data_IF_682997112976
#
_entry.id   IF_682997112976
#
_cell.length_a   1.000
_cell.length_b   1.000
_cell.length_c   1.000
_cell.angle_alpha   90.00
_cell.angle_beta   90.00
_cell.angle_gamma   90.00
#
_symmetry.space_group_name_H-M   'P 1'
#
loop_
_entity.id
_entity.type
_entity.pdbx_description
1 polymer ?
#
# COMPACT_ATOMS: atom_id res chain seq x y z
N UNK A 1 -21.52 -11.78 10.85
CA UNK A 1 -21.56 -13.18 9.99
C UNK A 1 -21.54 -13.28 8.63
N UNK A 2 -20.79 -13.94 7.92
CA UNK A 2 -20.53 -13.97 6.44
C UNK A 2 -19.16 -13.39 5.72
N UNK A 3 -18.10 -13.01 6.53
CA UNK A 3 -16.64 -12.98 5.85
C UNK A 3 -16.70 -13.71 5.29
N UNK A 4 -16.48 -14.25 3.77
CA UNK A 4 -15.16 -14.65 3.08
C UNK A 4 -13.93 -14.48 3.12
N UNK A 5 -13.01 -15.30 3.49
CA UNK A 5 -11.85 -14.54 3.37
C UNK A 5 -11.47 -15.05 1.84
N UNK A 6 -11.48 -16.29 1.10
CA UNK A 6 -11.01 -16.30 -0.02
C UNK A 6 -11.83 -15.67 -0.83
N UNK A 7 -12.67 -15.21 -1.37
CA UNK A 7 -13.36 -13.75 -2.02
C UNK A 7 -12.58 -12.69 -1.66
N UNK A 8 -12.08 -12.44 -0.04
CA UNK A 8 -11.83 -11.01 0.02
C UNK A 8 -9.86 -10.91 -0.15
N UNK A 9 -9.38 -12.23 -0.18
CA UNK A 9 -8.41 -12.31 -0.51
C UNK A 9 -7.88 -11.98 -1.96
N UNK A 10 -8.79 -13.03 -2.89
CA UNK A 10 -8.93 -12.17 -4.50
C UNK A 10 -9.28 -11.15 -5.04
N UNK A 11 -10.25 -10.15 -3.97
CA UNK A 11 -10.44 -8.93 -4.25
C UNK A 11 -9.91 -7.56 -3.57
N UNK A 12 -9.24 -7.69 -2.64
CA UNK A 12 -8.92 -7.07 -1.45
C UNK A 12 -8.17 -5.84 -1.90
N UNK A 13 -7.09 -6.31 -2.93
CA UNK A 13 -5.97 -5.01 -3.93
C UNK A 13 -6.51 -4.55 -4.51
N UNK A 14 -7.41 -5.19 -5.90
CA UNK A 14 -8.71 -4.22 -7.09
C UNK A 14 -9.17 -3.34 -6.25
N UNK A 15 -9.89 -3.52 -5.04
CA UNK A 15 -10.55 -2.74 -4.29
C UNK A 15 -9.65 -1.31 -3.78
N UNK A 16 -8.74 -1.55 -3.16
CA UNK A 16 -7.96 -0.63 -2.08
C UNK A 16 -7.32 -0.04 -3.17
N UNK A 17 -7.11 -0.44 -4.05
CA UNK A 17 -6.38 0.27 -5.90
C UNK A 17 -7.16 1.38 -6.40
N UNK A 18 -8.44 0.56 -6.40
CA UNK A 18 -9.56 1.67 -7.18
C UNK A 18 -9.95 2.87 -5.97
N UNK A 19 -10.12 2.67 -4.54
CA UNK A 19 -10.26 3.51 -3.43
C UNK A 19 -9.36 4.25 -3.55
N UNK A 20 -8.28 3.88 -3.88
CA UNK A 20 -6.80 4.84 -3.46
C UNK A 20 -7.15 5.67 -4.51
N UNK A 21 -7.16 5.45 -5.96
CA UNK A 21 -7.28 6.17 -7.00
C UNK A 21 -8.54 7.37 -6.98
N UNK A 22 -9.51 6.92 -6.45
CA UNK A 22 -10.62 8.12 -6.26
C UNK A 22 -10.58 8.64 -5.33
N UNK A 23 -9.36 8.41 -3.84
CA UNK A 23 -9.46 9.35 -3.08
C UNK A 23 -8.44 10.40 -3.56
N UNK A 24 -7.72 9.50 -4.28
CA UNK A 24 -6.31 10.53 -4.62
C UNK A 24 -7.02 11.54 -6.07
N UNK A 25 -7.51 11.05 -6.72
CA UNK A 25 -8.30 12.07 -7.51
C UNK A 25 -9.10 12.70 -7.36
N UNK A 26 -10.10 12.69 -6.48
CA UNK A 26 -11.00 13.83 -5.75
C UNK A 26 -10.03 14.23 -5.02
N UNK A 27 -9.16 15.09 -4.25
CA UNK A 27 -8.33 15.75 -4.13
C UNK A 27 -6.94 16.04 -4.82
N UNK A 28 -7.09 17.45 -5.14
CA UNK A 28 -5.88 17.71 -6.13
C UNK A 28 -4.77 17.53 -5.32
N UNK A 29 -4.79 18.54 -4.04
CA UNK A 29 -3.54 18.38 -3.45
C UNK A 29 -2.75 17.06 -2.99
N UNK A 30 -3.66 16.40 -2.37
CA UNK A 30 -3.28 14.89 -2.52
C UNK A 30 -2.58 13.80 -3.49
N UNK A 31 -3.54 14.35 -4.79
CA UNK A 31 -2.91 13.68 -5.95
C UNK A 31 -1.77 14.22 -6.40
N UNK A 32 -1.59 15.27 -5.96
CA UNK A 32 -0.30 16.36 -6.34
C UNK A 32 0.90 15.71 -5.42
N UNK A 33 0.67 15.15 -4.50
CA UNK A 33 1.40 14.92 -3.30
C UNK A 33 2.08 13.44 -3.66
N UNK A 34 1.13 12.71 -4.08
CA UNK A 34 1.39 11.28 -4.37
C UNK A 34 2.32 11.42 -6.02
N UNK A 35 1.86 12.38 -6.73
CA UNK A 35 2.44 12.40 -7.73
C UNK A 35 3.99 12.67 -7.66
N UNK A 36 4.30 13.42 -6.73
CA UNK A 36 5.47 14.04 -6.44
C UNK A 36 6.47 12.75 -5.79
N UNK A 37 5.99 11.86 -5.16
CA UNK A 37 7.01 10.57 -5.28
C UNK A 37 7.21 9.90 -6.35
N UNK A 38 6.84 10.48 -7.67
CA UNK A 38 7.82 9.52 -8.98
C UNK A 38 7.85 8.49 -8.83
N UNK A 39 9.16 7.79 -8.92
CA UNK A 39 9.23 6.29 -9.15
C UNK A 39 9.70 5.63 -8.03
N UNK A 40 9.40 6.61 -6.42
CA UNK A 40 9.70 5.39 -5.36
C UNK A 40 8.86 4.64 -5.36
N UNK A 41 9.28 3.42 -4.60
CA UNK A 41 8.82 2.09 -4.64
C UNK A 41 8.20 2.68 -2.93
N UNK A 42 6.65 3.00 -2.68
CA UNK A 42 6.03 3.56 -1.13
C UNK A 42 6.03 2.25 -0.20
N UNK A 43 5.92 2.38 0.78
CA UNK A 43 5.88 1.33 1.70
C UNK A 43 5.18 1.95 2.91
N UNK A 44 4.53 0.98 3.49
CA UNK A 44 3.38 1.04 4.90
C UNK A 44 4.30 0.58 5.55
N UNK A 45 5.17 1.32 6.53
CA UNK A 45 5.92 0.13 7.50
C UNK A 45 5.67 0.36 8.73
N UNK A 46 4.71 -0.67 9.05
CA UNK A 46 4.23 -0.95 10.23
C UNK A 46 4.67 -2.22 10.66
N UNK A 47 5.05 -2.36 12.27
CA UNK A 47 5.66 -3.28 12.56
C UNK A 47 4.12 -4.38 12.51
N UNK A 48 3.36 -4.48 12.86
CA UNK A 48 2.12 -5.03 13.24
C UNK A 48 0.80 -5.57 12.12
N UNK A 49 1.49 -4.41 10.85
CA UNK A 49 1.15 -5.03 9.65
C UNK A 49 1.80 -5.72 8.58
N UNK A 50 1.62 -7.00 7.88
CA UNK A 50 2.10 -7.66 7.15
C UNK A 50 1.29 -8.16 5.70
N UNK A 51 0.24 -7.61 5.60
CA UNK A 51 -0.58 -7.58 4.87
C UNK A 51 -0.62 -6.55 3.68
N UNK A 52 -1.08 -5.16 4.62
CA UNK A 52 -0.68 -3.95 3.94
C UNK A 52 0.26 -2.88 3.98
N UNK A 53 1.29 -4.06 5.25
CA UNK A 53 2.70 -3.42 5.40
C UNK A 53 3.41 -3.85 5.44
N UNK A 54 4.74 -3.65 5.70
CA UNK A 54 6.06 -4.42 5.43
C UNK A 54 6.37 -5.67 6.49
N UNK A 55 5.45 -5.17 7.65
CA UNK A 55 6.05 -5.66 8.88
C UNK A 55 7.22 -5.19 9.67
N UNK A 56 7.94 -3.96 9.39
CA UNK A 56 8.98 -3.74 10.25
C UNK A 56 8.30 -2.14 10.34
N UNK A 57 9.13 -1.56 11.67
CA UNK A 57 8.95 -0.06 12.02
C UNK A 57 9.60 0.59 10.57
N UNK A 58 9.24 1.71 10.58
CA UNK A 58 9.75 2.71 10.02
C UNK A 58 10.78 3.13 10.31
N UNK A 59 11.72 3.16 11.82
CA UNK A 59 13.13 3.30 11.67
C UNK A 59 13.74 1.81 12.11
N UNK A 60 13.75 0.76 11.58
CA UNK A 60 14.09 -0.47 10.87
C UNK A 60 15.22 0.14 10.01
N UNK A 61 16.36 -0.80 10.01
CA UNK A 61 17.48 -0.15 8.51
C UNK A 61 16.85 -1.55 7.62
N UNK A 62 16.43 -2.56 7.78
CA UNK A 62 15.85 -3.72 7.15
C UNK A 62 14.49 -3.02 6.09
N UNK A 63 13.52 -1.90 6.61
CA UNK A 63 12.77 -1.12 5.47
C UNK A 63 13.17 -0.67 4.55
N UNK A 64 14.66 -0.47 4.25
CA UNK A 64 14.96 0.02 3.24
C UNK A 64 15.43 -1.52 2.08
N UNK A 65 14.87 -2.35 2.38
CA UNK A 65 15.38 -3.32 1.89
C UNK A 65 14.40 -4.51 1.64
N UNK A 66 13.44 -4.52 0.14
CA UNK A 66 12.60 -5.32 -0.25
C UNK A 66 12.68 -6.97 -0.21
N UNK A 67 13.65 -7.26 0.62
CA UNK A 67 14.02 -8.71 0.76
C UNK A 67 14.27 -9.34 1.72
N UNK A 68 14.12 -7.93 2.77
CA UNK A 68 13.79 -8.39 4.13
C UNK A 68 12.75 -8.43 4.50
N UNK A 69 11.86 -7.37 4.45
CA UNK A 69 10.54 -7.56 4.27
C UNK A 69 9.95 -8.72 5.21
N UNK A 70 8.76 -8.66 5.57
CA UNK A 70 8.30 -9.98 6.51
C UNK A 70 6.54 -9.48 6.11
N UNK A 71 5.86 -8.63 5.44
CA UNK A 71 4.84 -8.44 5.39
C UNK A 71 4.98 -7.90 3.41
N UNK A 72 3.76 -8.03 2.56
CA UNK A 72 3.19 -7.71 1.63
C UNK A 72 3.47 -6.11 0.93
N UNK A 73 3.30 -5.37 1.56
CA UNK A 73 3.05 -3.90 1.15
C UNK A 73 1.94 -3.90 0.60
N UNK A 74 1.24 -4.45 0.56
CA UNK A 74 0.52 -4.41 -0.59
C UNK A 74 -0.36 -2.70 -0.88
N UNK A 75 -0.51 -1.96 0.79
CA UNK A 75 -0.79 -0.72 0.35
C UNK A 75 0.23 0.46 -0.82
N UNK A 76 1.41 -0.05 -0.07
CA UNK A 76 2.26 0.99 -0.88
C UNK A 76 2.34 0.34 -2.46
N UNK A 77 1.91 -0.60 -2.69
CA UNK A 77 1.13 -1.63 -4.26
C UNK A 77 0.26 -0.77 -4.81
N UNK A 78 -0.77 -0.50 -3.77
CA UNK A 78 -2.17 -0.08 -4.22
C UNK A 78 -1.94 1.30 -4.66
N UNK A 79 -1.06 2.37 -3.68
CA UNK A 79 -0.82 3.81 -4.01
C UNK A 79 -0.20 3.81 -5.22
N UNK A 80 0.68 3.05 -5.95
CA UNK A 80 1.30 3.11 -6.71
C UNK A 80 1.15 2.75 -8.30
N UNK A 81 -0.30 1.76 -7.96
CA UNK A 81 -1.32 1.33 -9.06
C UNK A 81 -2.10 2.69 -8.86
N UNK A 82 -2.15 3.69 -8.24
CA UNK A 82 -3.14 4.92 -8.15
C UNK A 82 -2.28 5.59 -8.68
N UNK A 83 -1.23 5.94 -8.69
CA UNK A 83 -0.42 6.84 -9.13
C UNK A 83 0.05 6.92 -10.98
N UNK A 84 0.01 6.00 -10.98
CA UNK A 84 0.29 5.20 -12.20
C UNK A 84 -0.76 5.20 -13.48
#
# INVERSE_FOLDING_TARGET
>A
RGFDGASWDAEKFRLVSEGSFQKFRQNGPLGEFLLATKDAVLVEASPVDRIWGIGLAAGDERAANPLTWRGDNLLGFALMEARD
#
